data_IF_504572145189
#
_entry.id   IF_504572145189
#
_cell.length_a   1.000
_cell.length_b   1.000
_cell.length_c   1.000
_cell.angle_alpha   90.00
_cell.angle_beta   90.00
_cell.angle_gamma   90.00
#
_symmetry.space_group_name_H-M   'P 1'
#
loop_
_entity.id
_entity.type
_entity.pdbx_description
1 polymer ?
#
# COMPACT_ATOMS: atom_id res chain seq x y z
N UNK A 1 5.76 -27.01 -2.28
CA UNK A 1 5.04 -25.50 -3.19
C UNK A 1 4.60 -25.94 -4.74
N UNK A 2 3.82 -24.65 -5.06
CA UNK A 2 4.23 -24.60 -6.15
C UNK A 2 5.07 -24.15 -6.89
N UNK A 3 5.15 -25.64 -8.05
CA UNK A 3 6.16 -25.30 -9.72
C UNK A 3 5.50 -24.17 -10.44
N UNK A 4 6.58 -23.50 -11.36
CA UNK A 4 5.75 -22.78 -12.46
C UNK A 4 5.31 -23.81 -13.53
N UNK A 5 5.74 -24.96 -13.79
CA UNK A 5 6.01 -25.68 -14.98
C UNK A 5 4.38 -26.74 -14.86
N UNK A 6 3.80 -26.23 -13.47
CA UNK A 6 2.88 -26.99 -13.15
C UNK A 6 1.32 -26.50 -12.69
N UNK A 7 1.70 -25.35 -12.10
CA UNK A 7 1.04 -23.76 -11.98
C UNK A 7 -0.01 -23.35 -13.32
N UNK A 8 -1.54 -24.03 -13.28
CA UNK A 8 -2.30 -23.46 -13.90
C UNK A 8 -2.68 -21.38 -13.83
N UNK A 9 -3.64 -21.34 -14.48
CA UNK A 9 -3.80 -19.76 -14.82
C UNK A 9 -4.73 -19.49 -13.59
N UNK A 10 -5.44 -20.47 -13.24
CA UNK A 10 -6.47 -20.03 -11.89
C UNK A 10 -5.73 -19.60 -10.37
N UNK A 11 -4.42 -20.23 -10.21
CA UNK A 11 -3.65 -19.89 -9.42
C UNK A 11 -2.78 -18.30 -9.60
N UNK A 12 -2.88 -18.23 -10.65
CA UNK A 12 -2.20 -16.29 -10.83
C UNK A 12 -2.89 -15.32 -11.74
N UNK A 13 -4.18 -15.80 -11.36
CA UNK A 13 -5.16 -14.65 -11.32
C UNK A 13 -4.88 -13.71 -9.73
N UNK A 14 -5.73 -12.44 -10.17
CA UNK A 14 -6.03 -11.88 -9.27
C UNK A 14 -7.39 -12.25 -9.05
N UNK A 15 -7.02 -12.46 -7.28
CA UNK A 15 -8.35 -13.04 -6.19
C UNK A 15 -9.30 -11.16 -5.66
N UNK A 16 -10.28 -11.45 -5.28
CA UNK A 16 -10.75 -10.15 -4.68
C UNK A 16 -9.99 -9.89 -2.89
N UNK A 17 -9.96 -11.24 -2.76
CA UNK A 17 -8.42 -11.38 -1.62
C UNK A 17 -7.52 -10.67 -1.71
N UNK A 18 -7.25 -10.41 -2.64
CA UNK A 18 -5.77 -9.41 -3.08
C UNK A 18 -5.99 -8.12 -2.90
N UNK A 19 -7.16 -7.46 -2.99
CA UNK A 19 -7.29 -6.07 -2.46
C UNK A 19 -6.73 -5.82 -1.23
N UNK A 20 -5.88 -4.87 -1.06
CA UNK A 20 -5.16 -4.34 -0.12
C UNK A 20 -3.85 -5.00 0.53
N UNK A 21 -3.22 -6.27 0.03
CA UNK A 21 -3.15 -7.57 0.48
C UNK A 21 -1.79 -7.50 -0.22
N UNK A 22 -2.55 -8.03 -1.52
CA UNK A 22 -0.95 -8.02 -2.79
C UNK A 22 -1.39 -7.22 -3.77
N UNK A 23 -0.21 -6.75 -4.45
CA UNK A 23 -0.50 -5.77 -5.66
C UNK A 23 -0.85 -6.44 -6.55
N UNK A 24 -2.15 -6.00 -7.73
CA UNK A 24 -2.23 -6.60 -8.77
C UNK A 24 -1.22 -6.57 -10.05
N UNK A 25 -0.46 -5.69 -9.67
CA UNK A 25 0.41 -5.03 -10.85
C UNK A 25 2.04 -6.21 -10.62
N UNK A 26 2.35 -5.39 -9.60
CA UNK A 26 3.58 -5.76 -9.39
C UNK A 26 3.82 -7.54 -9.38
N UNK A 27 4.06 -7.90 -10.41
CA UNK A 27 4.67 -9.18 -10.12
C UNK A 27 5.81 -9.86 -11.62
N UNK A 28 6.20 -10.72 -11.87
CA UNK A 28 7.43 -10.47 -12.98
C UNK A 28 6.87 -10.94 -14.14
N UNK A 29 7.09 -11.04 -15.05
CA UNK A 29 6.72 -11.26 -16.63
C UNK A 29 7.73 -12.74 -16.69
N UNK A 30 6.99 -13.56 -17.62
CA UNK A 30 7.26 -15.03 -18.00
C UNK A 30 6.63 -16.06 -17.20
N UNK A 31 7.33 -17.00 -17.33
CA UNK A 31 6.89 -18.59 -16.55
C UNK A 31 6.33 -18.39 -14.59
N UNK A 32 6.76 -17.15 -14.21
CA UNK A 32 6.83 -16.82 -12.95
C UNK A 32 5.83 -15.77 -12.53
N UNK A 33 4.91 -15.64 -13.76
CA UNK A 33 3.58 -14.29 -13.55
C UNK A 33 2.68 -15.07 -12.87
N UNK A 34 2.09 -14.10 -11.53
CA UNK A 34 0.94 -14.61 -10.84
C UNK A 34 1.72 -15.54 -9.44
N UNK A 35 2.95 -16.02 -9.85
CA UNK A 35 3.14 -16.69 -8.70
C UNK A 35 4.29 -16.17 -7.46
N UNK A 36 4.86 -15.30 -7.91
CA UNK A 36 5.67 -14.42 -7.27
C UNK A 36 4.84 -12.44 -7.29
N UNK A 37 4.46 -12.56 -5.75
CA UNK A 37 3.71 -11.63 -5.47
C UNK A 37 4.35 -10.45 -4.61
N UNK A 38 4.05 -9.31 -4.65
CA UNK A 38 4.84 -8.21 -3.24
C UNK A 38 3.34 -7.25 -3.01
N UNK A 39 3.86 -7.77 -1.26
CA UNK A 39 2.68 -6.98 0.02
C UNK A 39 2.43 -5.69 -0.90
N UNK A 40 0.51 -5.36 -0.82
CA UNK A 40 0.33 -3.84 -0.63
C UNK A 40 0.76 -2.54 0.15
N UNK A 41 0.88 -1.95 -0.28
CA UNK A 41 1.44 -0.94 0.84
C UNK A 41 1.44 -0.69 2.07
N UNK A 42 0.19 -0.85 2.81
CA UNK A 42 -0.01 -0.89 4.08
C UNK A 42 -0.23 -2.47 4.86
N UNK A 43 -0.37 -3.27 3.86
CA UNK A 43 -0.56 -5.06 4.13
C UNK A 43 0.76 -4.85 5.20
N UNK A 44 0.43 -6.19 6.32
CA UNK A 44 0.91 -7.05 7.18
C UNK A 44 1.15 -8.09 7.26
N UNK A 45 1.88 -8.66 7.87
CA UNK A 45 1.28 -9.96 8.44
C UNK A 45 1.43 -10.64 9.07
N UNK A 46 0.29 -11.38 9.93
CA UNK A 46 -0.32 -11.20 11.32
C UNK A 46 0.77 -12.34 11.94
N UNK A 47 0.92 -12.85 13.46
CA UNK A 47 1.77 -13.72 13.66
C UNK A 47 1.70 -15.30 13.45
N UNK A 48 0.02 -15.55 12.37
CA UNK A 48 -0.16 -16.93 11.74
C UNK A 48 0.41 -17.04 10.53
N UNK A 49 0.95 -16.05 9.85
CA UNK A 49 1.10 -15.77 8.57
C UNK A 49 0.09 -15.48 7.34
N UNK A 50 -1.03 -15.12 8.17
CA UNK A 50 -1.53 -14.34 6.88
C UNK A 50 -1.53 -12.67 6.84
N UNK A 51 -1.78 -12.68 5.83
CA UNK A 51 -1.75 -10.99 5.28
C UNK A 51 -3.24 -10.27 5.71
N UNK A 52 -3.10 -9.04 6.14
CA UNK A 52 -3.59 -8.02 6.78
C UNK A 52 -4.09 -7.34 6.12
N UNK A 53 -5.29 -6.35 5.53
CA UNK A 53 -5.12 -5.23 5.01
C UNK A 53 -5.80 -4.26 6.32
N UNK A 54 -5.33 -2.91 6.17
CA UNK A 54 -6.08 -1.83 7.40
C UNK A 54 -7.26 -1.33 6.91
N UNK A 55 -8.02 -1.38 7.80
CA UNK A 55 -9.27 -0.13 7.53
C UNK A 55 -9.93 0.67 8.56
N UNK A 56 -10.85 1.71 8.13
CA UNK A 56 -11.05 2.49 9.04
C UNK A 56 -12.63 1.86 9.41
N UNK A 57 -13.07 2.25 10.94
CA UNK A 57 -14.43 1.71 11.60
C UNK A 57 -15.21 3.24 10.85
N UNK A 58 -16.78 2.50 10.90
CA UNK A 58 -17.55 3.24 10.58
C UNK A 58 -18.75 3.19 11.71
N UNK A 59 -18.83 4.26 12.06
CA UNK A 59 -20.13 3.94 13.64
C UNK A 59 -21.38 4.18 13.02
N UNK A 60 -22.36 2.76 12.91
CA UNK A 60 -24.11 3.07 13.09
C UNK A 60 -24.13 3.72 14.30
N UNK A 61 -25.28 4.27 13.63
CA UNK A 61 -26.29 4.50 12.45
C UNK A 61 -25.98 5.80 11.99
N UNK A 62 -25.02 6.89 12.35
CA UNK A 62 -24.32 7.82 11.94
C UNK A 62 -23.87 7.98 10.69
N UNK A 63 -22.89 6.94 10.39
CA UNK A 63 -22.22 6.91 9.07
C UNK A 63 -20.75 7.70 9.45
N UNK A 64 -20.50 7.72 10.70
CA UNK A 64 -19.38 8.90 11.09
C UNK A 64 -17.97 8.04 10.70
N UNK A 65 -16.91 8.08 10.30
CA UNK A 65 -15.85 7.32 10.07
C UNK A 65 -15.00 7.75 11.16
N UNK A 66 -14.46 6.88 11.77
CA UNK A 66 -13.61 6.65 13.38
C UNK A 66 -11.86 6.74 12.80
N UNK A 67 -11.46 7.17 13.74
CA UNK A 67 -9.78 7.27 13.43
C UNK A 67 -9.16 5.54 13.94
N UNK A 68 -9.98 4.88 14.37
CA UNK A 68 -10.06 3.36 14.73
C UNK A 68 -9.54 2.69 13.89
N UNK A 69 -8.53 2.02 13.41
CA UNK A 69 -7.73 1.33 12.58
C UNK A 69 -8.15 -0.48 12.49
N UNK A 70 -8.33 -0.82 11.99
CA UNK A 70 -9.02 -2.43 11.99
C UNK A 70 -8.23 -3.09 11.20
N UNK A 71 -6.88 -3.90 10.96
CA UNK A 71 -6.41 -4.70 10.53
C UNK A 71 -7.30 -5.91 10.56
N UNK A 72 -7.43 -6.48 9.32
CA UNK A 72 -8.60 -7.14 9.33
C UNK A 72 -7.71 -8.78 7.94
N UNK A 73 -7.98 -10.01 8.19
CA UNK A 73 -7.24 -10.97 7.07
C UNK A 73 -9.20 -11.02 5.94
N UNK A 74 -8.85 -11.31 5.05
CA UNK A 74 -9.81 -11.80 3.85
C UNK A 74 -11.21 -12.06 4.45
N UNK A 75 -10.96 -13.16 5.67
CA UNK A 75 -12.32 -13.93 5.62
C UNK A 75 -13.04 -13.23 6.72
N UNK A 76 -12.29 -12.44 7.42
CA UNK A 76 -12.74 -11.61 8.89
C UNK A 76 -13.81 -10.29 7.65
N UNK A 77 -13.36 -9.85 6.71
CA UNK A 77 -13.50 -8.68 5.48
C UNK A 77 -14.48 -9.16 5.33
N UNK A 78 -14.47 -10.36 4.90
CA UNK A 78 -15.82 -10.73 4.26
C UNK A 78 -17.24 -10.97 4.83
N UNK A 79 -16.97 -10.18 6.21
CA UNK A 79 -18.38 -10.37 7.26
C UNK A 79 -18.29 -8.92 6.71
N UNK A 80 -17.95 -8.29 6.27
CA UNK A 80 -18.04 -6.86 6.56
C UNK A 80 -18.37 -5.77 4.95
N UNK A 81 -19.14 -4.87 5.18
CA UNK A 81 -19.61 -3.91 3.68
C UNK A 81 -18.65 -3.16 4.10
N UNK A 82 -17.68 -3.04 3.01
CA UNK A 82 -16.20 -1.69 2.79
C UNK A 82 -16.69 -0.81 1.93
N UNK A 83 -16.67 0.26 2.11
CA UNK A 83 -16.71 1.10 1.34
C UNK A 83 -15.19 1.98 0.48
N UNK A 84 -14.70 2.29 -0.27
CA UNK A 84 -13.44 3.30 -1.05
C UNK A 84 -13.78 4.57 0.12
N UNK A 85 -11.75 4.53 0.24
CA UNK A 85 -11.23 5.81 0.99
C UNK A 85 -12.03 7.19 0.13
N UNK A 86 -12.04 7.19 -0.96
CA UNK A 86 -12.93 8.33 -1.62
C UNK A 86 -13.93 8.78 -1.81
N UNK A 87 -14.98 7.78 -0.89
CA UNK A 87 -16.20 8.61 -0.50
C UNK A 87 -15.91 9.89 0.08
N UNK A 88 -16.74 10.77 0.10
CA UNK A 88 -17.14 12.15 0.91
C UNK A 88 -17.59 12.08 1.97
N UNK A 89 -16.72 12.68 2.65
CA UNK A 89 -17.12 13.14 4.49
C UNK A 89 -17.24 14.51 4.54
N UNK A 90 -18.28 15.10 5.38
CA UNK A 90 -18.50 16.02 5.89
C UNK A 90 -17.21 16.71 6.64
N UNK A 91 -17.95 17.59 7.80
CA UNK A 91 -16.78 18.35 8.56
C UNK A 91 -16.84 17.54 9.84
N UNK A 92 -17.29 16.81 10.28
CA UNK A 92 -17.85 16.02 11.34
C UNK A 92 -17.47 14.59 10.89
N UNK A 93 -16.91 14.22 10.11
CA UNK A 93 -16.35 12.98 9.40
C UNK A 93 -17.66 11.79 8.86
N UNK A 94 -18.80 12.21 8.88
CA UNK A 94 -19.67 11.45 8.33
C UNK A 94 -20.25 10.99 6.70
N UNK A 95 -20.63 10.13 6.57
CA UNK A 95 -20.50 9.97 5.14
C UNK A 95 -21.44 10.49 4.64
N UNK A 96 -21.22 11.58 3.51
CA UNK A 96 -22.52 12.53 2.85
C UNK A 96 -23.45 11.76 2.08
N UNK A 97 -23.10 10.97 1.24
CA UNK A 97 -24.02 10.33 0.30
C UNK A 97 -24.98 9.61 1.00
N UNK A 98 -26.45 9.42 0.63
CA UNK A 98 -27.03 8.33 1.22
C UNK A 98 -27.21 6.66 0.71
N UNK A 99 -26.61 6.69 -1.06
CA UNK A 99 -25.92 5.91 -1.48
C UNK A 99 -24.47 5.77 -1.72
N UNK A 100 -24.31 4.27 -1.21
CA UNK A 100 -22.68 4.38 -0.98
C UNK A 100 -22.20 3.10 -2.53
N UNK A 101 -21.20 2.84 -2.93
CA UNK A 101 -20.55 2.05 -3.81
C UNK A 101 -19.44 1.44 -2.78
N UNK A 102 -19.84 0.12 -2.33
CA UNK A 102 -19.20 -0.89 -1.67
C UNK A 102 -18.70 -2.30 -1.85
N UNK A 103 -18.24 -2.47 -1.32
CA UNK A 103 -17.66 -4.09 -1.64
C UNK A 103 -18.12 -4.89 -0.92
N UNK A 104 -18.50 -6.01 -1.20
CA UNK A 104 -18.57 -6.86 0.00
C UNK A 104 -17.98 -8.53 -0.64
N UNK A 105 -17.39 -9.12 -0.30
CA UNK A 105 -16.50 -10.57 -0.91
C UNK A 105 -16.08 -10.19 -2.20
N UNK A 106 -17.07 -10.45 -3.38
CA UNK A 106 -16.22 -10.45 -4.50
C UNK A 106 -17.11 -9.52 -5.72
N UNK A 107 -18.15 -9.12 -4.89
CA UNK A 107 -19.04 -8.23 -5.47
C UNK A 107 -19.02 -6.57 -5.33
N UNK A 108 -19.47 -5.99 -5.95
CA UNK A 108 -19.35 -4.25 -5.61
C UNK A 108 -21.36 -3.93 -6.19
N UNK A 109 -21.37 -3.56 -4.64
CA UNK A 109 -22.84 -3.34 -4.05
C UNK A 109 -23.43 -1.82 -3.60
N UNK A 110 -24.16 -1.37 -3.97
CA UNK A 110 -24.65 0.11 -3.77
C UNK A 110 -25.54 0.04 -2.19
N UNK A 111 -25.52 0.14 -1.45
CA UNK A 111 -26.01 0.52 0.12
C UNK A 111 -26.22 1.79 0.83
N UNK A 112 -26.55 1.90 1.63
CA UNK A 112 -27.39 2.78 2.06
C UNK A 112 -25.52 3.41 3.09
N UNK A 113 -25.73 4.75 3.52
CA UNK A 113 -24.55 4.71 3.92
C UNK A 113 -24.60 4.15 5.59
N UNK A 114 -25.75 3.47 6.62
CA UNK A 114 -25.90 2.72 7.72
C UNK A 114 -25.95 1.57 7.47
N UNK A 115 -25.45 0.89 6.63
CA UNK A 115 -24.93 -0.14 6.39
C UNK A 115 -23.68 -0.75 5.94
N UNK A 116 -22.61 0.80 5.70
CA UNK A 116 -21.36 0.62 5.64
C UNK A 116 -20.81 0.35 7.19
N UNK A 117 -20.09 -0.56 7.05
CA UNK A 117 -19.02 -1.07 8.52
C UNK A 117 -17.53 -0.19 8.50
N UNK A 118 -16.86 -0.64 7.42
CA UNK A 118 -15.67 0.02 7.01
C UNK A 118 -15.56 1.15 5.84
N UNK A 119 -14.28 1.53 5.95
CA UNK A 119 -13.73 2.66 4.59
C UNK A 119 -12.42 2.29 4.70
N UNK A 120 -11.90 1.91 3.61
CA UNK A 120 -10.66 1.71 3.17
C UNK A 120 -9.60 3.05 3.59
N UNK A 121 -8.28 2.81 4.17
CA UNK A 121 -7.68 3.55 5.14
C UNK A 121 -7.22 4.92 3.78
N UNK A 122 -6.85 4.44 2.18
CA UNK A 122 -6.12 5.59 1.30
C UNK A 122 -6.49 4.81 0.07
N UNK A 123 -6.88 5.56 -1.06
CA UNK A 123 -7.39 4.95 -2.11
C UNK A 123 -5.40 4.07 -2.94
N UNK A 124 -4.73 3.78 -2.07
CA UNK A 124 -3.44 3.74 -2.20
C UNK A 124 -3.36 2.52 -2.11
N UNK A 125 -3.70 1.92 -0.84
CA UNK A 125 -3.63 0.57 -0.28
C UNK A 125 -3.48 -0.76 -1.14
N UNK A 126 -4.21 -0.50 -2.02
CA UNK A 126 -4.81 -1.48 -3.26
C UNK A 126 -2.92 -1.91 -4.29
N UNK A 127 -2.22 -1.21 -4.11
CA UNK A 127 -0.82 -1.49 -4.83
C UNK A 127 0.47 -1.18 -3.96
N UNK A 128 1.26 -2.66 -4.51
CA UNK A 128 2.64 -1.99 -3.76
C UNK A 128 3.59 -0.42 -4.07
N UNK A 129 4.56 -0.53 -3.17
CA UNK A 129 5.60 0.42 -2.96
C UNK A 129 6.15 1.06 -4.32
N UNK A 130 6.51 0.04 -4.99
CA UNK A 130 6.82 0.44 -5.91
C UNK A 130 6.02 0.75 -7.14
N UNK A 131 5.14 0.04 -7.00
CA UNK A 131 3.92 0.65 -8.50
C UNK A 131 3.59 1.91 -7.77
N UNK A 132 3.18 2.46 -6.56
CA UNK A 132 2.67 3.35 -5.63
C UNK A 132 3.53 4.96 -6.08
N UNK A 133 4.91 4.73 -6.79
CA UNK A 133 6.04 5.48 -7.30
C UNK A 133 5.67 5.77 -8.52
N UNK A 134 4.93 5.25 -9.52
CA UNK A 134 4.57 5.05 -10.86
C UNK A 134 3.72 6.46 -11.01
N UNK A 135 4.39 7.74 -11.64
CA UNK A 135 3.69 8.80 -11.34
C UNK A 135 2.60 8.65 -12.75
N UNK A 136 1.19 9.19 -12.57
CA UNK A 136 0.09 9.22 -13.46
C UNK A 136 -0.78 7.66 -13.28
N UNK A 137 -0.07 6.90 -12.38
CA UNK A 137 -0.65 5.67 -12.59
C UNK A 137 -2.21 5.14 -12.47
N UNK A 138 -3.12 5.88 -12.21
CA UNK A 138 -4.51 5.85 -13.14
C UNK A 138 -4.91 5.83 -14.19
N UNK A 139 -3.93 6.46 -14.83
CA UNK A 139 -4.06 6.74 -16.16
C UNK A 139 -2.77 5.48 -17.67
N UNK A 140 -2.17 5.04 -16.95
CA UNK A 140 -1.59 4.00 -17.25
C UNK A 140 -1.98 2.73 -17.58
N UNK A 141 -2.36 1.86 -18.50
CA UNK A 141 -2.75 0.63 -18.59
C UNK A 141 -1.47 -0.49 -17.85
N UNK A 142 -2.42 -1.62 -17.22
CA UNK A 142 -1.90 -2.28 -16.38
C UNK A 142 -0.62 -3.09 -16.71
N UNK A 143 -0.59 -3.40 -18.01
CA UNK A 143 0.16 -3.98 -18.81
C UNK A 143 2.01 -3.39 -18.74
N UNK A 144 1.43 -2.04 -19.12
CA UNK A 144 2.49 -0.76 -19.24
C UNK A 144 3.07 -0.25 -17.59
N UNK A 145 2.23 -0.15 -16.67
CA UNK A 145 2.36 -0.30 -15.38
C UNK A 145 3.10 -1.48 -14.71
N UNK A 146 2.93 -3.06 -15.15
CA UNK A 146 3.91 -3.73 -14.85
C UNK A 146 5.35 -3.68 -15.16
N UNK A 147 5.01 -4.00 -16.23
CA UNK A 147 6.69 -3.37 -17.29
C UNK A 147 7.71 -2.14 -16.55
N UNK A 148 6.68 -1.28 -16.18
CA UNK A 148 7.88 0.34 -15.13
C UNK A 148 7.57 -0.22 -13.66
N UNK A 149 6.80 -1.17 -12.86
CA UNK A 149 7.40 -1.36 -11.63
C UNK A 149 8.27 -2.21 -11.77
N UNK A 150 8.37 -3.57 -12.74
CA UNK A 150 9.67 -4.32 -12.93
C UNK A 150 11.06 -3.37 -13.08
N UNK A 151 10.57 -2.23 -14.00
CA UNK A 151 11.75 -1.40 -14.73
C UNK A 151 12.62 -0.86 -13.48
N UNK A 152 11.91 -0.05 -12.22
CA UNK A 152 12.48 0.10 -11.56
C UNK A 152 13.37 -0.58 -10.76
N UNK A 153 13.05 -1.65 -10.16
CA UNK A 153 14.23 -2.56 -10.19
C UNK A 153 15.13 -2.74 -10.90
N UNK A 154 15.45 -2.35 -11.71
CA UNK A 154 16.48 -2.35 -12.83
C UNK A 154 17.58 -1.34 -12.81
N UNK A 155 16.66 0.13 -12.04
CA UNK A 155 17.64 1.54 -12.02
C UNK A 155 19.05 1.10 -11.75
N UNK A 156 19.76 2.07 -12.65
CA UNK A 156 21.25 2.45 -12.17
C UNK A 156 21.63 3.47 -11.31
N UNK A 157 22.25 3.44 -10.72
CA UNK A 157 22.88 4.56 -9.56
C UNK A 157 23.38 5.45 -10.27
N UNK A 158 22.84 6.93 -10.57
CA UNK A 158 23.75 7.92 -11.36
C UNK A 158 25.07 8.30 -10.43
N UNK A 159 25.84 8.48 -11.02
CA UNK A 159 27.29 9.36 -10.40
C UNK A 159 27.05 10.39 -9.77
N UNK A 160 26.06 11.67 -10.56
CA UNK A 160 25.55 12.73 -9.52
C UNK A 160 23.57 12.15 -9.83
N UNK A 161 23.69 11.86 -8.66
CA UNK A 161 21.65 11.59 -8.43
C UNK A 161 21.21 12.91 -8.27
N UNK A 162 20.01 13.37 -9.13
CA UNK A 162 19.17 14.71 -9.18
C UNK A 162 17.69 13.99 -8.54
N UNK A 163 17.06 14.80 -8.15
CA UNK A 163 15.68 14.74 -7.82
C UNK A 163 14.79 14.37 -9.17
N UNK A 164 13.87 13.62 -9.03
CA UNK A 164 12.93 13.84 -10.33
C UNK A 164 11.91 14.92 -10.59
N UNK A 165 12.10 15.98 -11.86
CA UNK A 165 10.91 16.59 -12.05
C UNK A 165 9.41 16.12 -11.81
N UNK A 166 9.00 15.12 -12.09
CA UNK A 166 7.85 14.45 -12.00
C UNK A 166 8.46 13.17 -10.84
N UNK A 167 7.06 13.38 -9.80
CA UNK A 167 7.25 12.76 -8.75
C UNK A 167 5.76 12.27 -8.56
N UNK A 168 5.87 11.55 -7.18
CA UNK A 168 4.67 10.45 -6.53
C UNK A 168 4.65 11.54 -4.91
N UNK A 169 5.34 11.77 -4.85
CA UNK A 169 5.53 12.78 -3.11
C UNK A 169 5.58 11.30 -1.98
N UNK A 170 5.74 10.51 -2.74
CA UNK A 170 6.27 8.68 -1.70
C UNK A 170 7.57 8.91 -1.84
N UNK A 171 8.61 9.21 -2.71
CA UNK A 171 9.75 8.97 -2.59
C UNK A 171 10.66 9.00 -1.45
N UNK A 172 10.67 10.35 -0.58
CA UNK A 172 11.24 10.97 0.72
C UNK A 172 10.69 9.96 1.80
N UNK A 173 9.20 9.57 1.86
CA UNK A 173 8.86 8.57 2.88
C UNK A 173 9.65 7.26 2.95
N UNK A 174 9.53 7.02 2.01
CA UNK A 174 9.63 5.47 1.06
C UNK A 174 11.21 5.02 1.41
N UNK A 175 11.93 6.40 1.44
CA UNK A 175 13.30 6.55 1.37
C UNK A 175 13.78 6.32 2.88
N UNK A 176 13.37 6.88 3.77
CA UNK A 176 13.18 6.23 5.30
C UNK A 176 12.80 5.44 5.72
N UNK A 177 11.68 5.33 5.42
CA UNK A 177 11.40 3.86 5.94
C UNK A 177 11.61 2.54 5.87
N UNK A 178 12.54 2.28 4.34
CA UNK A 178 13.26 1.71 4.24
C UNK A 178 14.50 1.13 5.47
N UNK A 179 14.89 1.79 5.75
CA UNK A 179 15.79 2.12 6.59
C UNK A 179 17.25 1.62 6.15
N UNK A 180 17.58 1.92 4.85
CA UNK A 180 18.74 1.50 3.97
C UNK A 180 19.71 2.79 4.19
N UNK A 181 19.55 3.78 4.09
CA UNK A 181 19.67 5.00 4.39
C UNK A 181 19.84 5.30 6.27
N UNK A 182 20.92 5.13 6.77
CA UNK A 182 21.07 6.18 8.04
C UNK A 182 20.80 6.97 8.11
N UNK A 183 19.65 7.92 9.09
CA UNK A 183 19.57 8.84 9.31
C UNK A 183 20.13 9.29 10.79
N UNK A 184 20.43 10.88 10.82
CA UNK A 184 20.68 11.38 11.95
C UNK A 184 19.75 11.25 13.05
N UNK A 185 19.38 11.33 13.80
CA UNK A 185 18.67 11.43 14.70
C UNK A 185 17.80 12.50 15.47
N UNK A 186 18.92 14.10 15.10
CA UNK A 186 18.75 15.43 15.22
C UNK A 186 19.55 15.87 14.72
N UNK A 187 20.07 17.16 14.41
CA UNK A 187 20.71 18.32 15.07
C UNK A 187 21.66 18.15 15.26
N UNK A 188 23.05 18.31 14.93
CA UNK A 188 24.55 18.04 15.54
C UNK A 188 25.96 18.46 14.38
N UNK A 189 26.59 17.94 14.97
CA UNK A 189 28.05 18.29 14.23
C UNK A 189 28.97 17.00 14.44
N UNK A 190 29.43 16.84 12.97
CA UNK A 190 29.99 15.64 12.95
C UNK A 190 31.81 15.59 13.28
N UNK A 191 31.67 14.82 14.58
CA UNK A 191 33.53 14.72 15.08
C UNK A 191 34.19 14.16 14.66
N UNK A 192 34.25 12.82 13.96
CA UNK A 192 34.93 12.34 13.81
C UNK A 192 34.19 10.89 12.33
N UNK A 193 34.68 10.81 11.45
CA UNK A 193 34.86 10.54 9.84
C UNK A 193 35.71 9.23 9.59
N UNK A 194 34.96 8.05 9.46
CA UNK A 194 35.85 6.64 8.98
C UNK A 194 35.27 6.45 7.76
N UNK A 195 35.83 5.30 7.34
CA UNK A 195 35.27 4.37 6.45
C UNK A 195 34.28 3.60 6.98
N UNK A 196 33.85 3.19 8.12
CA UNK A 196 33.35 2.16 9.16
C UNK A 196 32.45 3.24 9.65
N UNK A 197 32.46 4.17 10.27
CA UNK A 197 31.40 5.35 11.46
C UNK A 197 31.76 6.17 11.29
N UNK A 198 30.87 7.10 11.39
CA UNK A 198 30.31 8.39 11.52
C UNK A 198 30.30 9.04 13.39
N UNK A 199 30.72 9.56 13.61
CA UNK A 199 30.22 9.98 15.25
C UNK A 199 29.85 11.18 14.87
N UNK A 200 28.45 11.14 15.54
CA UNK A 200 27.50 12.94 15.54
C UNK A 200 27.29 13.37 17.12
N UNK A 201 28.45 14.80 17.10
CA UNK A 201 27.61 14.84 18.93
C UNK A 201 27.06 16.33 18.72
N UNK A 202 25.11 15.48 19.27
CA UNK A 202 23.83 16.33 18.66
C UNK A 202 23.74 17.64 19.58
N UNK A 203 23.16 18.38 19.36
CA UNK A 203 22.72 19.59 19.97
C UNK A 203 21.72 19.08 21.21
N UNK A 204 21.29 18.08 21.44
CA UNK A 204 20.58 17.64 22.82
C UNK A 204 21.63 16.83 24.29
N UNK A 205 22.97 17.14 23.37
CA UNK A 205 23.98 16.45 24.58
C UNK A 205 24.09 15.14 24.65
N UNK A 206 23.33 14.36 23.99
CA UNK A 206 24.10 13.17 23.46
C UNK A 206 25.02 12.39 22.69
#
# INVERSE_FOLDING_TARGET
>A
GLSRDRASFDVRDVHYSHYGRLCPIETPEGPNIGLISYLATYARVNEYGFIEAPFRRVEHPSGRVTDEITYMTADVEDQYIVCQAAEPVDENGCLINARITARHRDEIVEVDKERVDYIDVSPRMMVSIATAMIPFLPNDDANRALMGANMQRQAVPLLRPEAPIVATGQEHKNCIDSEVAILAEGPGVVTKVSARYITVRYDSGE
#
